data_IF_538451180263
#
_entry.id   IF_538451180263
#
_cell.length_a   1.000
_cell.length_b   1.000
_cell.length_c   1.000
_cell.angle_alpha   90.00
_cell.angle_beta   90.00
_cell.angle_gamma   90.00
#
_symmetry.space_group_name_H-M   'P 1'
#
loop_
_entity.id
_entity.type
_entity.pdbx_description
1 polymer ?
#
# COMPACT_ATOMS: atom_id res chain seq x y z
N UNK A 1 -1.34 -8.47 25.11
CA UNK A 1 -2.66 -7.71 25.54
C UNK A 1 -3.57 -7.55 24.20
N UNK A 2 -3.09 -6.43 23.48
CA UNK A 2 -3.33 -5.69 22.08
C UNK A 2 -3.56 -7.07 20.83
N UNK A 3 -2.63 -7.39 20.54
CA UNK A 3 -3.44 -8.76 20.22
C UNK A 3 -4.15 -9.66 20.27
N UNK A 4 -4.16 -9.78 21.69
CA UNK A 4 -5.69 -10.94 22.15
C UNK A 4 -6.63 -10.00 22.49
N UNK A 5 -6.76 -8.57 22.08
CA UNK A 5 -7.98 -7.99 21.68
C UNK A 5 -8.41 -8.06 20.74
N UNK A 6 -7.49 -7.63 19.43
CA UNK A 6 -7.33 -7.96 18.23
C UNK A 6 -8.21 -9.12 17.78
N UNK A 7 -7.94 -10.45 18.53
CA UNK A 7 -8.23 -11.68 18.14
C UNK A 7 -9.62 -12.01 18.80
N UNK A 8 -10.40 -10.81 19.87
CA UNK A 8 -11.29 -10.85 20.55
C UNK A 8 -11.57 -12.13 21.88
N UNK A 9 -10.22 -12.26 22.35
CA UNK A 9 -10.16 -12.66 23.50
C UNK A 9 -10.13 -11.83 24.57
N UNK A 10 -9.88 -10.73 24.36
CA UNK A 10 -10.37 -9.62 25.71
C UNK A 10 -10.78 -8.13 24.63
N UNK A 11 -11.63 -7.78 25.73
CA UNK A 11 -12.71 -6.35 25.31
C UNK A 11 -11.69 -5.21 25.52
N UNK A 12 -11.43 -4.28 24.47
CA UNK A 12 -10.93 -2.85 25.11
C UNK A 12 -10.65 -2.66 26.50
N UNK A 13 -12.14 -2.17 27.29
CA UNK A 13 -12.12 -2.33 28.24
C UNK A 13 -11.17 -3.13 29.33
N UNK A 14 -10.99 -4.53 29.04
CA UNK A 14 -10.00 -5.30 29.73
C UNK A 14 -8.47 -5.16 29.73
N UNK A 15 -8.10 -3.97 28.61
CA UNK A 15 -6.63 -3.91 28.08
C UNK A 15 -6.40 -2.17 28.76
N UNK A 16 -7.22 -1.43 29.72
CA UNK A 16 -7.03 0.02 30.19
C UNK A 16 -6.84 -0.37 31.34
N UNK A 17 -5.99 0.51 31.99
CA UNK A 17 -6.26 1.21 33.39
C UNK A 17 -6.94 2.44 33.46
N UNK A 18 -7.32 2.69 34.47
CA UNK A 18 -7.98 4.07 34.39
C UNK A 18 -6.82 5.05 35.47
N UNK A 19 -6.30 5.82 35.18
CA UNK A 19 -4.96 6.39 35.90
C UNK A 19 -5.78 7.38 37.05
N UNK A 20 -6.82 8.13 36.52
CA UNK A 20 -7.16 8.53 38.30
C UNK A 20 -7.34 8.29 39.46
N UNK A 21 -8.16 7.11 39.47
CA UNK A 21 -8.33 6.41 40.88
C UNK A 21 -7.11 5.86 41.05
N UNK A 22 -6.29 5.08 40.63
CA UNK A 22 -4.97 4.65 40.78
C UNK A 22 -3.73 5.66 41.11
N UNK A 23 -3.88 6.98 40.67
CA UNK A 23 -3.40 7.85 41.19
C UNK A 23 -3.98 8.99 42.81
N UNK A 24 -4.95 8.66 42.90
CA UNK A 24 -5.68 9.10 44.25
C UNK A 24 -4.93 8.13 44.98
N UNK A 25 -5.21 6.37 44.35
CA UNK A 25 -4.64 5.39 45.56
C UNK A 25 -3.70 5.44 45.99
N UNK A 26 -2.40 5.83 44.98
CA UNK A 26 -1.26 5.88 45.53
C UNK A 26 -0.65 7.69 46.20
N UNK A 27 -1.68 8.43 45.99
CA UNK A 27 -1.59 9.96 46.57
C UNK A 27 -0.69 10.70 45.36
N UNK A 28 -0.54 10.57 44.40
CA UNK A 28 0.07 11.26 43.40
C UNK A 28 -1.08 12.63 42.37
N UNK A 29 -0.69 13.59 42.58
CA UNK A 29 -1.80 14.11 41.65
C UNK A 29 -1.98 13.69 40.21
N UNK A 30 -2.49 13.59 39.80
CA UNK A 30 -3.05 13.40 38.07
C UNK A 30 -3.21 14.65 37.04
N UNK A 31 -2.54 14.88 36.24
CA UNK A 31 -2.66 16.02 35.59
C UNK A 31 -3.26 15.13 34.00
N UNK A 32 -4.81 15.22 33.44
CA UNK A 32 -4.86 14.92 32.25
C UNK A 32 -5.04 15.65 31.47
N UNK A 33 -3.32 15.92 30.21
CA UNK A 33 -3.30 16.77 29.54
C UNK A 33 -1.86 16.67 28.77
N UNK A 34 -2.08 17.24 27.68
CA UNK A 34 -0.41 16.79 26.47
C UNK A 34 0.55 17.90 27.31
N UNK A 35 1.61 17.03 27.05
CA UNK A 35 2.58 18.12 27.13
C UNK A 35 2.94 18.57 25.74
N UNK A 36 3.15 19.61 25.14
CA UNK A 36 3.44 20.39 24.12
C UNK A 36 4.87 20.58 24.03
N UNK A 37 5.56 21.33 25.31
CA UNK A 37 6.74 21.40 25.23
C UNK A 37 7.75 21.38 26.35
N UNK A 38 8.74 21.26 26.40
CA UNK A 38 9.53 21.10 27.83
C UNK A 38 10.52 22.12 27.62
N UNK A 39 10.98 23.39 28.76
CA UNK A 39 11.68 24.24 28.62
C UNK A 39 13.18 23.30 29.81
N UNK A 40 14.05 22.51 29.19
CA UNK A 40 14.83 22.04 30.31
C UNK A 40 15.53 22.97 31.77
N UNK A 41 15.70 24.02 30.71
CA UNK A 41 16.93 24.93 31.51
C UNK A 41 16.01 26.13 32.75
N UNK A 42 14.72 26.40 32.72
CA UNK A 42 13.56 26.88 32.81
C UNK A 42 12.99 25.50 33.85
N UNK A 43 12.70 24.66 33.99
CA UNK A 43 12.35 23.43 34.83
C UNK A 43 11.04 23.38 34.67
N UNK A 44 10.35 23.71 33.27
CA UNK A 44 9.00 23.85 32.73
C UNK A 44 8.34 23.25 31.90
N UNK A 45 7.45 22.28 32.34
CA UNK A 45 6.12 21.72 30.90
C UNK A 45 5.30 23.08 30.33
N UNK A 46 5.34 23.14 29.22
CA UNK A 46 4.16 24.09 28.48
C UNK A 46 2.78 22.42 28.60
N UNK A 47 1.59 22.79 28.52
CA UNK A 47 0.80 22.08 28.15
C UNK A 47 -0.27 22.31 27.23
N UNK A 48 -0.50 21.81 26.37
CA UNK A 48 -1.68 22.06 25.35
C UNK A 48 -2.88 22.66 25.63
N UNK A 49 -3.34 22.85 26.88
CA UNK A 49 -3.78 24.05 27.24
C UNK A 49 -3.74 25.27 27.19
N UNK A 50 -2.53 25.50 27.26
CA UNK A 50 -1.55 26.67 27.60
C UNK A 50 -0.62 26.57 28.94
N UNK A 51 -1.41 26.04 30.08
CA UNK A 51 -0.82 25.74 31.45
C UNK A 51 0.60 25.83 31.50
N UNK A 52 1.36 26.34 32.65
CA UNK A 52 2.17 25.49 32.95
C UNK A 52 2.63 24.62 34.14
N UNK A 53 3.45 23.50 33.83
CA UNK A 53 4.06 22.83 35.10
C UNK A 53 5.65 22.96 35.28
N UNK A 54 5.78 23.69 36.36
CA UNK A 54 6.72 23.60 37.23
C UNK A 54 7.42 22.58 37.76
N UNK A 55 8.50 21.99 37.28
CA UNK A 55 9.28 20.91 38.38
C UNK A 55 10.32 20.85 38.64
N UNK A 56 11.15 19.95 39.48
CA UNK A 56 12.17 20.47 40.43
C UNK A 56 13.27 18.56 39.53
N UNK A 57 12.24 17.35 39.55
CA UNK A 57 13.01 16.30 38.71
C UNK A 57 11.91 16.47 37.49
N UNK A 58 12.16 15.85 36.42
CA UNK A 58 11.35 15.28 35.50
C UNK A 58 11.99 13.74 34.48
N UNK A 59 10.78 12.95 34.97
CA UNK A 59 11.03 11.56 34.13
C UNK A 59 9.72 11.59 33.15
N UNK A 60 10.66 11.41 32.19
CA UNK A 60 9.96 11.24 30.27
C UNK A 60 9.83 9.74 29.66
N UNK A 61 8.58 9.07 30.39
CA UNK A 61 7.72 8.06 29.74
C UNK A 61 6.87 8.06 28.52
N UNK A 62 7.14 9.01 26.97
CA UNK A 62 6.33 9.04 26.34
C UNK A 62 6.10 8.32 25.74
N UNK A 63 6.88 6.85 25.99
CA UNK A 63 6.82 5.98 24.37
C UNK A 63 7.48 6.47 23.34
N UNK A 64 7.16 6.06 22.00
CA UNK A 64 7.92 5.54 20.89
C UNK A 64 7.31 5.35 19.93
N UNK A 65 6.90 6.26 18.55
CA UNK A 65 6.33 6.50 17.18
C UNK A 65 7.10 5.40 16.53
N UNK A 66 6.07 5.08 15.70
CA UNK A 66 6.77 3.79 14.41
C UNK A 66 7.86 4.44 13.44
N UNK A 67 9.10 3.97 13.51
CA UNK A 67 10.01 4.49 12.74
C UNK A 67 9.55 4.10 11.58
N UNK A 68 9.98 5.24 10.36
CA UNK A 68 9.97 4.90 9.32
C UNK A 68 8.74 4.63 8.28
N UNK A 69 7.92 5.02 8.84
CA UNK A 69 6.27 4.93 8.36
C UNK A 69 5.78 6.58 7.54
N UNK A 70 6.35 7.34 7.79
CA UNK A 70 6.12 8.61 7.26
C UNK A 70 7.60 8.45 5.99
N UNK A 71 8.37 7.71 5.91
CA UNK A 71 9.50 7.99 4.84
C UNK A 71 9.00 6.68 3.90
N UNK A 72 8.16 5.59 4.09
CA UNK A 72 7.44 4.76 2.95
C UNK A 72 6.48 5.09 2.75
N UNK A 73 6.46 5.52 1.02
CA UNK A 73 5.56 6.09 0.25
C UNK A 73 4.34 5.52 -0.13
N UNK A 74 3.24 6.06 0.44
CA UNK A 74 1.80 5.64 0.66
C UNK A 74 1.62 4.44 2.02
N UNK A 75 2.40 4.45 3.03
CA UNK A 75 2.20 4.16 3.93
C UNK A 75 1.32 4.77 5.18
N UNK A 76 1.03 6.08 5.16
CA UNK A 76 0.52 6.93 5.78
C UNK A 76 -1.00 6.82 4.95
N UNK A 77 -1.27 6.25 3.80
CA UNK A 77 -2.62 6.32 3.34
C UNK A 77 -2.94 4.79 3.07
N UNK A 78 -2.00 3.95 2.83
CA UNK A 78 -2.90 2.69 2.43
C UNK A 78 -2.67 1.56 3.25
N UNK A 79 -1.84 2.14 5.01
CA UNK A 79 -1.63 0.99 6.05
C UNK A 79 -2.00 1.77 7.30
N UNK A 80 -2.31 0.69 7.93
CA UNK A 80 -2.66 0.76 9.39
C UNK A 80 -1.61 0.72 10.42
N UNK A 81 -1.35 2.31 10.81
CA UNK A 81 0.17 1.86 11.63
C UNK A 81 -0.34 1.53 13.53
N UNK A 82 0.86 0.59 13.86
CA UNK A 82 0.46 -0.16 15.15
C UNK A 82 0.32 0.99 16.24
N UNK A 83 1.31 2.06 16.04
CA UNK A 83 0.91 2.97 17.28
C UNK A 83 0.37 4.19 16.65
N UNK A 84 -0.13 5.16 17.29
CA UNK A 84 -0.87 4.94 18.68
C UNK A 84 -1.42 3.76 18.76
N UNK A 85 -0.61 2.56 20.08
CA UNK A 85 -1.21 1.10 20.15
C UNK A 85 -2.33 1.17 20.60
N UNK A 86 -3.20 2.20 21.20
CA UNK A 86 -4.62 2.68 21.77
C UNK A 86 -5.51 2.78 20.58
N UNK A 87 -5.16 2.96 19.42
CA UNK A 87 -5.95 3.09 17.77
C UNK A 87 -6.26 1.96 17.40
N UNK A 88 -4.94 0.91 17.92
CA UNK A 88 -4.86 -0.29 16.65
C UNK A 88 -5.78 -0.58 16.59
N UNK A 89 -6.85 -1.20 17.23
CA UNK A 89 -8.16 -2.45 17.54
C UNK A 89 -8.76 -1.72 17.04
N UNK A 90 -9.07 -0.31 17.02
CA UNK A 90 -10.66 0.90 16.56
C UNK A 90 -10.10 0.58 14.71
N UNK A 91 -8.84 0.95 14.51
CA UNK A 91 -8.23 0.97 12.79
C UNK A 91 -8.37 -0.10 12.22
N UNK A 92 -8.46 -1.72 13.21
CA UNK A 92 -8.13 -2.62 12.42
C UNK A 92 -10.31 -2.97 12.66
N UNK A 93 -10.58 -2.60 13.51
CA UNK A 93 -12.35 -2.67 13.38
C UNK A 93 -12.61 -1.72 12.20
N UNK A 94 -12.34 -0.59 11.77
CA UNK A 94 -13.13 0.34 10.63
C UNK A 94 -12.55 -0.39 9.28
N UNK A 95 -11.40 -0.72 8.96
CA UNK A 95 -11.29 -1.21 7.97
C UNK A 95 -11.92 -2.47 7.79
N UNK A 96 -12.54 -3.53 8.89
CA UNK A 96 -13.44 -4.58 8.49
C UNK A 96 -14.49 -4.25 8.42
N UNK A 97 -15.01 -2.81 8.59
CA UNK A 97 -16.51 -2.44 8.05
C UNK A 97 -16.87 -3.22 6.31
N UNK A 98 -15.83 -2.54 6.14
CA UNK A 98 -16.05 -2.47 4.09
C UNK A 98 -16.25 -4.19 3.80
N UNK A 99 -15.76 -4.93 4.38
CA UNK A 99 -15.59 -6.21 3.83
C UNK A 99 -16.72 -7.41 4.07
N UNK A 100 -17.22 -7.23 2.81
CA UNK A 100 -18.18 -9.29 3.18
C UNK A 100 -17.69 -10.42 3.41
N UNK A 101 -18.30 -10.90 4.74
CA UNK A 101 -18.41 -11.97 4.91
C UNK A 101 -17.50 -13.43 4.21
N UNK A 102 -17.93 -13.44 3.00
CA UNK A 102 -18.04 -14.15 1.54
C UNK A 102 -16.14 -13.62 0.91
N UNK A 103 -15.87 -12.40 1.08
CA UNK A 103 -14.70 -11.82 0.34
C UNK A 103 -13.69 -12.38 0.77
N UNK A 104 -12.46 -12.88 -0.27
CA UNK A 104 -11.05 -13.28 0.29
C UNK A 104 -10.64 -11.96 0.89
N UNK A 105 -9.65 -12.24 1.71
CA UNK A 105 -8.73 -11.06 2.30
C UNK A 105 -6.97 -12.03 2.29
N UNK A 106 -6.68 -10.56 1.78
CA UNK A 106 -5.07 -10.74 2.45
C UNK A 106 -4.55 -9.73 3.39
N UNK A 107 -3.80 -10.33 3.90
CA UNK A 107 -3.15 -9.54 5.26
C UNK A 107 -1.61 -9.22 5.31
N UNK A 108 -1.37 -8.31 5.22
CA UNK A 108 0.25 -7.88 5.27
C UNK A 108 0.54 -7.70 6.39
N UNK A 109 1.56 -7.90 7.18
CA UNK A 109 2.11 -7.59 8.39
C UNK A 109 3.44 -7.58 8.16
N UNK A 110 3.72 -5.96 8.47
CA UNK A 110 5.33 -5.53 8.47
C UNK A 110 5.76 -5.40 9.56
N UNK A 111 6.86 -5.97 9.40
CA UNK A 111 7.95 -6.61 10.54
C UNK A 111 7.69 -7.91 11.38
N UNK A 112 8.50 -8.54 11.52
CA UNK A 112 8.91 -10.16 12.55
C UNK A 112 9.04 -10.12 13.88
N UNK A 113 9.18 -9.02 14.14
CA UNK A 113 9.14 -8.61 15.87
C UNK A 113 7.61 -9.65 16.55
N UNK A 114 8.16 -9.81 17.80
CA UNK A 114 7.36 -10.32 18.55
C UNK A 114 5.54 -9.41 18.41
N UNK A 115 5.56 -7.94 18.21
CA UNK A 115 4.51 -7.58 18.38
C UNK A 115 3.73 -7.86 17.01
N UNK A 116 4.73 -7.97 15.76
CA UNK A 116 3.77 -8.24 14.17
C UNK A 116 3.69 -10.04 14.12
N UNK A 117 4.50 -10.75 15.06
CA UNK A 117 3.61 -12.33 15.14
C UNK A 117 2.64 -12.66 15.49
N UNK A 118 2.66 -11.72 16.75
CA UNK A 118 0.90 -11.80 17.50
C UNK A 118 0.09 -11.17 16.87
N UNK A 119 0.52 -10.41 16.08
CA UNK A 119 -0.84 -9.79 15.42
C UNK A 119 -0.88 -10.61 14.15
N UNK A 120 -0.16 -11.44 13.57
CA UNK A 120 -0.30 -11.82 12.14
C UNK A 120 -0.92 -13.23 12.88
N UNK A 121 -1.03 -14.21 13.87
CA UNK A 121 -1.48 -14.89 14.89
C UNK A 121 -3.02 -14.58 15.23
N UNK A 122 -2.90 -13.07 15.75
CA UNK A 122 -4.64 -12.16 16.10
C UNK A 122 -5.65 -12.45 14.86
N UNK A 123 -4.98 -11.87 13.50
CA UNK A 123 -5.51 -11.74 12.32
C UNK A 123 -6.13 -12.98 11.75
N UNK A 124 -5.08 -13.73 11.97
CA UNK A 124 -5.71 -15.07 11.11
C UNK A 124 -6.58 -15.81 12.03
N UNK A 125 -6.91 -15.46 13.73
CA UNK A 125 -7.74 -16.41 14.48
C UNK A 125 -9.10 -15.52 14.44
N UNK A 126 -8.88 -13.82 14.64
CA UNK A 126 -10.18 -13.50 14.40
C UNK A 126 -10.84 -14.11 13.20
N UNK A 127 -10.54 -13.60 11.63
CA UNK A 127 -10.93 -14.09 10.32
C UNK A 127 -11.32 -15.15 10.02
N UNK A 128 -10.52 -15.99 10.47
CA UNK A 128 -10.59 -17.57 10.70
C UNK A 128 -12.08 -18.68 11.09
N UNK A 129 -12.72 -17.71 11.60
CA UNK A 129 -13.80 -18.19 12.51
C UNK A 129 -15.54 -17.41 12.41
N UNK A 130 -14.87 -16.53 11.48
CA UNK A 130 -16.62 -15.82 11.26
C UNK A 130 -16.50 -15.91 9.74
N UNK A 131 -15.59 -15.78 9.01
CA UNK A 131 -15.85 -15.52 7.49
C UNK A 131 -15.61 -16.60 6.40
N UNK A 132 -16.82 -16.72 5.27
CA UNK A 132 -16.63 -17.54 4.65
C UNK A 132 -15.71 -17.75 2.89
N UNK A 133 -15.24 -16.03 3.08
CA UNK A 133 -13.93 -15.94 2.00
C UNK A 133 -12.47 -16.78 2.80
N UNK A 134 -11.86 -16.78 1.54
CA UNK A 134 -10.15 -17.02 2.41
C UNK A 134 -9.69 -16.05 3.32
N UNK A 135 -8.63 -15.99 4.19
CA UNK A 135 -7.75 -15.43 4.48
C UNK A 135 -6.34 -16.16 4.90
N UNK A 136 -5.85 -14.89 3.64
CA UNK A 136 -4.24 -15.01 3.85
C UNK A 136 -3.79 -14.32 4.78
N UNK A 137 -3.01 -14.62 5.04
CA UNK A 137 -1.90 -13.57 6.20
C UNK A 137 -0.05 -13.90 5.77
N UNK A 138 0.31 -12.72 5.29
CA UNK A 138 2.05 -12.75 5.14
C UNK A 138 2.72 -12.47 6.46
N UNK A 139 3.86 -12.03 6.81
CA UNK A 139 4.89 -11.35 7.60
C UNK A 139 5.62 -11.27 6.98
N UNK A 140 6.50 -9.78 6.12
CA UNK A 140 7.45 -9.37 5.36
C UNK A 140 8.36 -8.86 7.04
N UNK A 141 9.82 -9.44 7.30
CA UNK A 141 10.59 -9.02 7.66
C UNK A 141 12.06 -8.52 7.14
N UNK A 142 12.50 -7.88 7.64
CA UNK A 142 13.82 -7.21 6.80
C UNK A 142 15.01 -8.20 7.32
N UNK A 143 14.81 -8.69 7.99
CA UNK A 143 15.72 -9.61 8.73
C UNK A 143 15.84 -11.50 8.28
N UNK A 144 16.80 -11.79 7.79
CA UNK A 144 16.78 -13.29 7.40
C UNK A 144 16.29 -14.55 8.43
N UNK A 145 16.05 -13.72 9.22
CA UNK A 145 15.34 -15.07 10.61
C UNK A 145 14.54 -14.09 11.30
N UNK A 146 13.63 -14.67 11.78
CA UNK A 146 12.42 -14.42 13.21
C UNK A 146 13.04 -14.41 14.18
N UNK A 147 13.25 -13.18 14.85
CA UNK A 147 13.88 -13.63 16.41
C UNK A 147 15.10 -13.58 16.31
N UNK A 148 16.02 -12.93 16.00
CA UNK A 148 17.58 -13.36 15.73
C UNK A 148 18.19 -13.32 16.78
N UNK A 149 17.70 -12.77 17.91
CA UNK A 149 18.38 -12.79 19.11
C UNK A 149 17.99 -13.72 20.54
N UNK A 150 17.09 -14.92 20.10
CA UNK A 150 16.51 -16.35 20.36
C UNK A 150 17.56 -17.56 19.70
N UNK A 151 16.67 -18.64 20.63
CA UNK A 151 17.81 -19.77 20.62
C UNK A 151 16.94 -20.44 19.02
N UNK A 152 17.52 -21.19 18.89
CA UNK A 152 16.85 -22.20 17.34
C UNK A 152 15.75 -22.89 17.59
N UNK A 153 16.07 -23.59 18.44
CA UNK A 153 15.13 -24.37 19.05
C UNK A 153 13.37 -23.35 19.23
N UNK A 154 13.70 -22.22 19.75
CA UNK A 154 12.23 -20.94 20.21
C UNK A 154 11.93 -20.24 18.67
N UNK A 155 13.04 -20.39 17.75
CA UNK A 155 12.50 -20.13 16.44
C UNK A 155 11.71 -20.79 15.67
N UNK A 156 12.26 -22.06 15.68
CA UNK A 156 11.68 -23.33 14.87
C UNK A 156 10.31 -23.94 15.20
N UNK A 157 10.02 -23.08 16.97
CA UNK A 157 8.66 -23.46 17.34
C UNK A 157 8.10 -22.48 16.97
N UNK A 158 8.34 -20.92 16.85
CA UNK A 158 7.22 -20.18 16.22
C UNK A 158 6.99 -20.32 15.11
N UNK A 159 7.94 -20.60 13.81
CA UNK A 159 8.04 -20.80 12.53
C UNK A 159 7.02 -22.18 12.15
N UNK A 160 7.00 -23.16 13.15
CA UNK A 160 6.30 -24.65 12.83
C UNK A 160 4.72 -24.07 12.99
N UNK A 161 4.80 -23.10 14.10
CA UNK A 161 2.77 -22.83 14.26
C UNK A 161 2.88 -21.56 13.77
N UNK A 162 3.22 -21.06 12.24
CA UNK A 162 3.37 -19.88 11.50
C UNK A 162 2.37 -20.76 10.82
N UNK A 163 3.64 -21.81 9.99
CA UNK A 163 2.90 -22.75 9.03
C UNK A 163 1.83 -23.49 9.15
N UNK A 164 1.58 -24.23 10.17
CA UNK A 164 0.67 -25.22 10.54
C UNK A 164 -0.79 -24.09 10.64
N UNK A 165 -0.60 -23.06 10.62
CA UNK A 165 -2.05 -22.26 10.47
C UNK A 165 -2.04 -21.22 8.84
N UNK A 166 -0.75 -21.42 8.00
CA UNK A 166 -0.68 -20.93 6.69
C UNK A 166 -0.63 -19.62 6.78
N UNK A 167 0.11 -19.18 7.63
CA UNK A 167 0.83 -17.93 8.23
C UNK A 167 2.36 -17.77 6.73
N UNK A 168 2.13 -17.10 6.27
CA UNK A 168 3.67 -16.48 5.26
C UNK A 168 4.63 -15.70 5.51
N UNK A 169 5.81 -16.25 5.89
CA UNK A 169 6.97 -15.62 6.13
C UNK A 169 7.92 -15.15 5.10
N UNK A 170 8.07 -13.69 4.71
CA UNK A 170 9.06 -13.43 3.75
C UNK A 170 10.16 -12.93 4.38
N UNK A 171 11.20 -13.18 4.01
CA UNK A 171 12.57 -12.83 5.29
C UNK A 171 13.12 -12.19 3.92
N UNK A 172 13.94 -11.16 4.24
CA UNK A 172 15.04 -9.76 3.69
C UNK A 172 13.99 -9.21 2.79
N UNK A 173 12.95 -8.72 3.08
CA UNK A 173 12.37 -8.04 2.67
C UNK A 173 11.58 -6.51 2.94
N UNK A 174 12.84 -5.39 2.46
CA UNK A 174 11.99 -4.21 2.89
C UNK A 174 11.33 -3.44 2.14
N UNK A 175 10.53 -3.16 2.72
CA UNK A 175 8.81 -2.34 2.28
C UNK A 175 9.53 -1.32 2.05
N UNK A 176 9.42 -0.82 0.64
CA UNK A 176 9.32 0.78 0.06
C UNK A 176 8.26 1.79 -0.18
N UNK A 177 7.01 0.87 -0.53
CA UNK A 177 6.23 1.78 -0.98
C UNK A 177 5.16 0.51 -0.49
N UNK A 178 3.59 1.54 -0.30
CA UNK A 178 2.31 0.78 -0.29
C UNK A 178 1.23 1.55 -0.86
N UNK A 179 0.49 1.28 -1.85
CA UNK A 179 -0.14 1.54 -2.88
C UNK A 179 -1.54 1.17 -2.76
N UNK A 180 -2.80 1.57 -3.35
CA UNK A 180 -3.53 0.84 -3.09
C UNK A 180 -4.07 -0.32 -4.15
N UNK A 181 -4.65 -1.41 -4.10
CA UNK A 181 -4.51 -2.87 -4.57
C UNK A 181 -5.22 -2.36 -5.92
N UNK A 182 -4.38 -2.32 -6.89
CA UNK A 182 -4.80 -2.30 -8.65
C UNK A 182 -4.76 -3.28 -8.98
N UNK A 183 -5.80 -4.81 -9.00
CA UNK A 183 -5.83 -5.51 -9.17
C UNK A 183 -5.74 -6.18 -10.49
N UNK A 184 -6.12 -5.11 -11.62
CA UNK A 184 -6.02 -4.86 -13.22
C UNK A 184 -4.64 -3.46 -13.36
N UNK A 185 -3.87 -4.09 -13.89
CA UNK A 185 -2.86 -3.37 -14.87
C UNK A 185 -2.36 -3.53 -15.96
N UNK A 186 -2.60 -2.62 -16.48
CA UNK A 186 -2.03 -3.41 -18.32
C UNK A 186 -0.81 -4.13 -18.29
N UNK A 187 -1.30 -5.37 -18.90
CA UNK A 187 -0.61 -6.37 -18.94
C UNK A 187 -0.01 -6.93 -20.42
N UNK A 188 1.44 -6.75 -21.21
CA UNK A 188 1.23 -6.86 -22.13
C UNK A 188 2.32 -7.96 -22.93
N UNK A 189 1.76 -9.19 -23.28
CA UNK A 189 2.42 -10.50 -23.56
C UNK A 189 2.87 -10.44 -25.27
N UNK A 190 4.47 -10.62 -25.41
CA UNK A 190 4.87 -10.65 -27.09
C UNK A 190 4.45 -11.46 -27.37
N UNK A 191 4.08 -12.41 -28.63
CA UNK A 191 3.55 -13.75 -29.36
C UNK A 191 4.85 -14.11 -29.90
N UNK A 192 6.01 -13.31 -30.08
CA UNK A 192 7.65 -13.79 -30.88
C UNK A 192 7.30 -13.32 -32.59
N UNK A 193 5.98 -12.89 -33.23
CA UNK A 193 5.58 -12.84 -34.51
C UNK A 193 5.59 -11.56 -34.78
N UNK A 194 6.32 -9.97 -34.00
CA UNK A 194 5.81 -8.87 -34.06
C UNK A 194 4.26 -8.16 -33.87
N UNK A 195 3.43 -9.41 -33.11
CA UNK A 195 2.34 -9.06 -32.35
C UNK A 195 2.61 -9.61 -31.05
N UNK A 196 1.49 -8.61 -30.15
CA UNK A 196 1.01 -8.75 -29.00
C UNK A 196 -0.13 -9.32 -28.13
N UNK A 197 -0.60 -10.06 -27.37
CA UNK A 197 -1.79 -9.63 -26.38
C UNK A 197 -1.68 -8.68 -25.49
N UNK A 198 -2.76 -7.75 -25.13
CA UNK A 198 -3.05 -6.58 -23.99
C UNK A 198 -4.20 -7.20 -23.08
N UNK A 199 -3.88 -7.13 -21.73
CA UNK A 199 -5.05 -6.93 -20.67
C UNK A 199 -5.41 -6.00 -19.81
N UNK A 200 -6.08 -5.35 -20.25
CA UNK A 200 -7.13 -4.02 -19.12
C UNK A 200 -8.36 -4.03 -18.62
N UNK A 201 -9.08 -3.88 -17.71
CA UNK A 201 -10.63 -4.25 -17.30
C UNK A 201 -11.52 -4.89 -17.52
N UNK A 202 -10.68 -6.34 -17.16
CA UNK A 202 -11.75 -7.23 -17.86
C UNK A 202 -11.46 -7.72 -19.30
N UNK A 203 -10.76 -7.12 -20.13
CA UNK A 203 -10.88 -7.18 -21.22
C UNK A 203 -9.86 -7.83 -22.26
N UNK A 204 -9.33 -8.07 -23.42
CA UNK A 204 -8.46 -8.09 -24.15
C UNK A 204 -7.81 -7.46 -25.75
N UNK A 205 -6.58 -6.83 -25.72
CA UNK A 205 -6.46 -6.02 -27.24
C UNK A 205 -5.74 -7.56 -27.98
N UNK A 206 -5.35 -7.45 -29.06
CA UNK A 206 -4.34 -8.44 -29.99
C UNK A 206 -4.21 -7.34 -31.44
N UNK A 207 -2.75 -7.55 -31.41
CA UNK A 207 -2.38 -7.22 -32.67
C UNK A 207 -0.76 -6.14 -32.76
N UNK A 208 -0.21 -5.75 -34.21
CA UNK A 208 0.72 -5.17 -33.77
C UNK A 208 1.07 -4.58 -33.29
N UNK A 209 0.09 -2.97 -33.29
CA UNK A 209 0.10 -1.69 -32.43
C UNK A 209 0.35 -2.26 -30.92
N UNK A 210 -0.25 -3.15 -30.34
CA UNK A 210 0.13 -3.83 -28.79
C UNK A 210 1.24 -4.49 -28.66
N UNK A 211 1.84 -4.81 -29.99
CA UNK A 211 3.87 -5.30 -29.98
C UNK A 211 4.17 -3.86 -29.51
N UNK A 212 3.78 -2.78 -30.65
CA UNK A 212 4.68 -1.51 -31.02
C UNK A 212 4.39 -0.91 -29.58
N UNK A 213 3.15 -0.46 -28.80
CA UNK A 213 3.12 0.07 -27.47
C UNK A 213 3.88 -0.78 -26.50
N UNK A 214 4.11 -1.89 -26.46
CA UNK A 214 5.28 -2.81 -25.64
C UNK A 214 6.18 -2.29 -25.90
N UNK A 215 6.62 -2.16 -27.19
CA UNK A 215 8.02 -2.08 -27.54
C UNK A 215 8.24 -0.18 -27.02
N UNK A 216 7.21 0.33 -27.49
CA UNK A 216 8.00 1.89 -27.04
C UNK A 216 7.76 1.78 -25.16
N UNK A 217 7.07 1.22 -24.39
CA UNK A 217 7.09 1.36 -23.44
C UNK A 217 8.59 0.69 -22.92
N UNK A 218 8.87 -0.81 -23.23
CA UNK A 218 10.50 -1.41 -23.20
C UNK A 218 11.11 -0.57 -23.38
N UNK A 219 11.20 -0.20 -24.39
CA UNK A 219 12.60 1.14 -25.07
C UNK A 219 12.54 2.11 -24.69
N UNK A 220 11.70 2.55 -23.81
CA UNK A 220 11.50 4.07 -22.93
C UNK A 220 11.74 3.66 -21.79
N UNK A 221 11.53 3.05 -21.12
CA UNK A 221 12.14 2.04 -19.63
C UNK A 221 13.81 2.21 -20.11
N UNK A 222 14.26 1.17 -20.95
CA UNK A 222 15.78 1.48 -21.07
C UNK A 222 16.16 2.37 -21.21
N UNK A 223 15.94 3.48 -21.94
CA UNK A 223 16.47 4.72 -22.24
C UNK A 223 16.42 6.03 -21.09
N UNK A 224 16.09 5.61 -19.48
CA UNK A 224 16.52 6.35 -18.41
C UNK A 224 17.93 5.55 -17.87
N UNK A 225 18.62 4.04 -18.62
CA UNK A 225 19.72 3.48 -18.08
C UNK A 225 20.67 3.83 -19.10
N UNK A 226 20.46 4.57 -20.23
CA UNK A 226 20.97 4.93 -21.46
C UNK A 226 22.31 6.08 -20.95
N UNK A 227 23.39 5.50 -20.56
CA UNK A 227 24.23 6.71 -20.49
C UNK A 227 24.99 7.42 -21.33
N UNK A 228 24.47 7.32 -22.92
CA UNK A 228 24.48 8.39 -23.39
C UNK A 228 23.54 9.73 -23.46
N UNK A 229 22.46 8.60 -23.07
CA UNK A 229 21.39 9.75 -23.06
C UNK A 229 20.73 10.44 -21.70
N UNK A 230 21.53 9.82 -20.60
CA UNK A 230 21.90 10.57 -19.46
C UNK A 230 22.97 11.47 -19.73
N UNK A 231 22.52 13.04 -19.97
CA UNK A 231 23.66 13.74 -20.99
C UNK A 231 24.21 14.57 -20.11
N UNK A 232 25.28 13.83 -19.51
CA UNK A 232 26.92 14.21 -19.19
C UNK A 232 26.76 15.01 -18.05
N UNK A 233 26.09 14.64 -17.07
CA UNK A 233 26.30 15.20 -15.50
C UNK A 233 26.01 14.08 -14.03
N UNK A 234 26.70 14.08 -13.99
CA UNK A 234 26.80 12.98 -12.62
C UNK A 234 25.74 13.75 -11.65
N UNK A 235 25.15 12.97 -11.23
CA UNK A 235 24.49 12.74 -9.69
C UNK A 235 24.10 10.99 -9.32
N UNK A 236 24.53 10.11 -8.49
CA UNK A 236 24.11 9.04 -8.24
C UNK A 236 23.02 8.60 -8.37
N UNK A 237 21.78 9.07 -8.73
CA UNK A 237 20.14 8.91 -8.12
C UNK A 237 19.82 8.40 -9.73
N UNK A 238 19.56 7.37 -9.77
CA UNK A 238 19.12 6.47 -10.95
C UNK A 238 17.69 7.12 -11.06
N UNK A 239 17.03 7.61 -12.50
CA UNK A 239 15.73 7.79 -12.59
C UNK A 239 14.55 7.67 -12.14
N UNK A 240 13.66 8.03 -11.44
CA UNK A 240 12.43 7.23 -10.73
C UNK A 240 11.74 7.14 -12.07
N UNK A 241 10.56 6.11 -11.92
CA UNK A 241 9.35 5.59 -12.89
C UNK A 241 8.28 6.80 -13.04
N UNK A 242 8.41 7.70 -11.95
CA UNK A 242 7.76 9.29 -12.45
C UNK A 242 8.70 10.26 -12.74
N UNK A 243 9.66 10.09 -13.89
CA UNK A 243 10.45 10.98 -14.66
C UNK A 243 10.23 10.60 -15.78
N UNK A 244 9.65 9.32 -16.00
CA UNK A 244 8.81 9.50 -17.35
C UNK A 244 7.52 10.18 -18.31
N UNK A 245 6.77 9.83 -16.82
CA UNK A 245 5.82 10.16 -17.29
C UNK A 245 5.61 11.62 -17.32
N UNK A 246 6.45 12.01 -16.95
CA UNK A 246 6.44 13.97 -16.88
C UNK A 246 7.37 14.31 -17.75
N UNK A 247 7.77 13.79 -18.85
CA UNK A 247 8.22 13.86 -20.17
C UNK A 247 7.65 13.73 -21.47
N UNK A 248 6.89 14.21 -21.61
CA UNK A 248 5.09 14.10 -22.72
C UNK A 248 6.02 15.22 -24.15
N UNK A 249 6.22 14.17 -25.02
CA UNK A 249 6.63 15.50 -26.15
C UNK A 249 5.55 15.81 -27.04
N UNK A 250 5.76 17.18 -27.19
CA UNK A 250 4.76 17.57 -28.62
C UNK A 250 4.10 17.29 -29.18
N UNK A 251 4.33 15.90 -29.78
CA UNK A 251 3.12 15.50 -30.51
C UNK A 251 1.95 14.18 -29.55
N UNK A 252 2.72 13.75 -28.20
CA UNK A 252 1.99 13.66 -26.73
C UNK A 252 1.02 14.42 -26.48
N UNK A 253 1.09 15.59 -26.81
CA UNK A 253 0.80 16.49 -26.39
C UNK A 253 -0.88 16.80 -27.05
N UNK A 254 -0.34 16.98 -28.31
CA UNK A 254 -1.41 17.41 -29.34
C UNK A 254 -2.64 15.80 -29.87
N UNK A 255 -1.81 14.66 -29.34
CA UNK A 255 -2.42 13.74 -29.72
C UNK A 255 -3.68 13.63 -28.28
N UNK A 256 -2.88 13.61 -27.07
CA UNK A 256 -3.83 13.84 -25.77
C UNK A 256 -5.16 14.57 -26.17
N UNK A 257 -5.00 16.06 -26.62
CA UNK A 257 -5.81 16.59 -26.55
C UNK A 257 -7.00 16.29 -28.03
N UNK A 258 -6.33 15.83 -28.92
CA UNK A 258 -7.22 15.00 -29.74
C UNK A 258 -8.07 14.62 -29.12
N UNK A 259 -7.91 13.03 -28.19
CA UNK A 259 -8.23 11.93 -27.46
C UNK A 259 -9.37 12.56 -26.47
N UNK A 260 -9.41 13.69 -25.74
CA UNK A 260 -10.09 14.34 -24.68
C UNK A 260 -11.33 14.73 -25.68
N UNK A 261 -10.84 14.72 -26.59
CA UNK A 261 -12.53 15.31 -27.89
C UNK A 261 -13.45 14.28 -28.30
N UNK A 262 -12.83 12.92 -28.18
CA UNK A 262 -12.96 11.69 -29.11
C UNK A 262 -14.42 11.04 -28.09
N UNK A 263 -15.22 10.69 -29.23
CA UNK A 263 -16.75 10.16 -27.87
C UNK A 263 -16.16 8.48 -27.87
N UNK A 264 -17.00 8.16 -26.87
CA UNK A 264 -16.50 6.89 -26.20
C UNK A 264 -17.16 5.26 -27.25
N UNK A 265 -17.59 6.12 -28.39
CA UNK A 265 -18.21 4.83 -29.39
C UNK A 265 -16.91 4.38 -29.92
N UNK A 266 -16.49 5.72 -30.55
CA UNK A 266 -15.07 5.96 -31.37
C UNK A 266 -14.00 5.42 -30.89
N UNK A 267 -13.72 5.96 -29.51
CA UNK A 267 -12.58 5.27 -28.69
C UNK A 267 -12.48 3.86 -28.45
N UNK A 268 -13.74 2.93 -28.08
CA UNK A 268 -13.96 2.21 -27.84
C UNK A 268 -13.56 0.83 -29.10
N UNK A 269 -13.75 1.07 -30.76
CA UNK A 269 -13.71 0.98 -31.82
C UNK A 269 -12.28 0.43 -32.22
N UNK A 270 -11.60 2.05 -31.94
CA UNK A 270 -10.55 2.43 -32.40
C UNK A 270 -9.50 1.52 -31.23
N UNK A 271 -9.40 1.21 -30.15
CA UNK A 271 -8.61 0.04 -29.51
C UNK A 271 -9.26 -1.44 -29.23
N UNK A 272 -9.92 -1.43 -29.83
CA UNK A 272 -10.39 -2.77 -30.38
C UNK A 272 -9.95 -3.46 -31.92
N UNK A 273 -8.98 -2.69 -32.82
CA UNK A 273 -8.57 -3.14 -33.42
C UNK A 273 -7.48 -4.10 -33.84
N UNK A 274 -7.00 -4.74 -34.50
CA UNK A 274 -6.31 -5.64 -34.88
C UNK A 274 -5.17 -5.66 -35.99
N UNK A 275 -5.51 -4.37 -36.48
CA UNK A 275 -4.68 -3.95 -37.48
C UNK A 275 -4.15 -3.59 -37.72
N UNK A 276 -2.85 -3.01 -39.29
CA UNK A 276 -1.62 -2.46 -38.11
C UNK A 276 -1.99 -1.52 -38.41
N UNK A 277 -3.00 -0.42 -39.47
CA UNK A 277 -2.94 0.87 -39.30
C UNK A 277 -3.65 1.66 -38.29
N UNK A 278 -3.03 1.57 -37.26
CA UNK A 278 -3.32 2.24 -35.63
C UNK A 278 -2.35 2.86 -35.42
N UNK A 279 -2.77 4.35 -35.20
CA UNK A 279 -1.89 5.38 -34.22
C UNK A 279 -1.54 4.54 -32.60
N UNK A 280 -0.22 4.38 -32.74
CA UNK A 280 0.01 3.32 -31.31
C UNK A 280 -0.23 4.41 -29.79
N UNK A 281 0.28 6.12 -30.62
CA UNK A 281 0.62 7.36 -29.25
C UNK A 281 -0.73 7.31 -29.06
N UNK A 282 -2.19 7.61 -30.19
CA UNK A 282 -3.61 7.73 -30.24
C UNK A 282 -4.16 6.76 -29.32
N UNK A 283 -4.27 5.19 -29.30
CA UNK A 283 -4.59 4.26 -28.49
C UNK A 283 -4.23 3.75 -26.86
N UNK A 284 -2.92 4.36 -27.02
CA UNK A 284 -1.85 4.71 -25.80
C UNK A 284 -3.02 5.71 -24.74
N UNK A 285 -3.09 7.29 -25.64
CA UNK A 285 -3.96 8.16 -24.76
C UNK A 285 -5.42 7.61 -24.60
N UNK A 286 -6.08 6.95 -25.19
CA UNK A 286 -7.35 6.25 -24.90
C UNK A 286 -7.35 5.49 -23.72
N UNK A 287 -6.28 4.85 -23.84
CA UNK A 287 -5.99 3.86 -22.54
C UNK A 287 -5.65 4.44 -21.65
N UNK A 288 -4.75 5.47 -21.65
CA UNK A 288 -4.35 6.08 -20.57
C UNK A 288 -5.66 7.32 -19.94
N UNK A 289 -6.50 7.62 -21.03
CA UNK A 289 -8.10 8.42 -20.29
C UNK A 289 -8.90 7.51 -19.75
N UNK A 290 -9.47 6.35 -20.46
CA UNK A 290 -9.97 4.96 -19.31
C UNK A 290 -9.66 5.12 -18.55
N UNK A 291 -8.16 4.68 -17.96
CA UNK A 291 -7.78 4.60 -16.72
C UNK A 291 -7.99 5.54 -15.35
N UNK A 292 -7.54 7.07 -16.28
CA UNK A 292 -7.83 7.86 -15.69
C UNK A 292 -9.84 8.53 -15.04
N UNK A 293 -10.62 7.97 -16.32
CA UNK A 293 -11.98 8.24 -16.13
C UNK A 293 -12.81 6.38 -15.56
N UNK A 294 -12.10 6.03 -15.21
CA UNK A 294 -12.70 4.28 -14.61
C UNK A 294 -13.97 4.73 -14.11
N UNK A 295 -14.86 3.81 -14.45
CA UNK A 295 -16.52 4.33 -13.79
C UNK A 295 -16.99 5.18 -14.06
N UNK A 296 -16.74 5.92 -15.31
CA UNK A 296 -17.40 7.10 -15.78
C UNK A 296 -18.64 6.68 -17.06
N UNK A 297 -19.60 7.25 -17.40
CA UNK A 297 -20.43 6.87 -18.52
C UNK A 297 -19.53 7.08 -19.47
N UNK A 298 -18.58 7.80 -19.94
CA UNK A 298 -17.74 7.07 -21.10
C UNK A 298 -16.65 6.28 -21.26
N UNK A 299 -16.01 5.95 -19.74
CA UNK A 299 -15.52 4.61 -19.67
C UNK A 299 -16.31 3.15 -20.25
N UNK A 300 -17.59 3.11 -19.55
CA UNK A 300 -18.16 2.03 -19.72
C UNK A 300 -18.60 2.13 -21.00
N UNK A 301 -19.36 2.95 -21.76
CA UNK A 301 -19.47 3.19 -23.24
C UNK A 301 -18.60 2.29 -24.01
N UNK A 302 -17.46 3.14 -23.75
CA UNK A 302 -16.06 2.76 -24.61
C UNK A 302 -15.44 1.38 -24.36
N UNK A 303 -15.57 1.04 -23.04
CA UNK A 303 -15.35 -0.38 -22.76
C UNK A 303 -16.27 -1.48 -22.79
N UNK A 304 -17.16 -1.17 -22.80
CA UNK A 304 -18.83 -1.72 -23.90
C UNK A 304 -18.82 -1.79 -24.99
N UNK A 305 -18.18 -1.00 -25.77
CA UNK A 305 -17.97 -1.24 -27.21
C UNK A 305 -16.70 -2.34 -27.49
N UNK A 306 -15.35 -1.67 -27.01
CA UNK A 306 -14.22 -2.79 -26.72
C UNK A 306 -14.80 -4.47 -26.97
N UNK A 307 -15.15 -4.57 -25.47
CA UNK A 307 -15.85 -5.84 -24.80
C UNK A 307 -16.50 -6.23 -26.34
N UNK A 308 -17.86 -5.50 -27.30
CA UNK A 308 -18.60 -5.96 -28.22
C UNK A 308 -17.43 -6.75 -28.94
N UNK A 309 -16.51 -7.24 -29.60
CA UNK A 309 -15.53 -7.67 -30.41
C UNK A 309 -14.97 -9.19 -30.20
N UNK A 310 -15.32 -9.74 -28.86
CA UNK A 310 -14.90 -10.78 -28.28
C UNK A 310 -15.70 -11.79 -28.77
N UNK A 311 -16.96 -11.61 -29.46
CA UNK A 311 -18.45 -12.55 -29.33
C UNK A 311 -18.38 -13.14 -30.88
#
# INVERSE_FOLDING_TARGET
>A
MVPGCVSGLYTQAQTKINLEPLANYAGVTFVNAKVASADLDGCKLLLDNGSELVYDVVSFDIGSATRGHDEVKGAGEFSIPTRPISELVTRIEEAERGIGVDDDVEVVVVGGGAAGIELAFAIKARWGKERTGKTGVEILDSNNVLFPGESESCRGAVVKELSKRGIKVTHGAVVKEVREGEDDFLKLIMLGDGEAVGFRFGEYIRGRWVWELKDFIDVGFMDLFDVEKIGGGGTEEGGSTKDYDEHESEREKEVRVEVEGIDAETAGREISRTDGDVDVLRNWHIMKRMMREEGSEWFEEARRVWARRGA
#
